data_IF_632257078468
#
_entry.id   IF_632257078468
#
_cell.length_a   1.000
_cell.length_b   1.000
_cell.length_c   1.000
_cell.angle_alpha   90.00
_cell.angle_beta   90.00
_cell.angle_gamma   90.00
#
_symmetry.space_group_name_H-M   'P 1'
#
loop_
_entity.id
_entity.type
_entity.pdbx_description
1 polymer ?
#
# COMPACT_ATOMS: atom_id res chain seq x y z
N UNK A 1 -24.05 17.86 -0.42
CA UNK A 1 -23.24 17.68 -0.59
C UNK A 1 -21.94 18.15 0.93
N UNK A 2 -21.02 16.58 1.13
CA UNK A 2 -20.10 17.04 1.83
C UNK A 2 -18.82 17.89 1.91
N UNK A 3 -18.78 17.47 0.38
CA UNK A 3 -17.76 18.44 -0.06
C UNK A 3 -16.64 17.18 -1.07
N UNK A 4 -15.84 17.65 -1.66
CA UNK A 4 -14.66 16.86 -2.69
C UNK A 4 -13.82 15.94 -2.03
N UNK A 5 -13.68 14.83 -1.83
CA UNK A 5 -12.57 14.03 -1.49
C UNK A 5 -11.91 13.78 -2.39
N UNK A 6 -10.12 13.32 -2.65
CA UNK A 6 -8.92 12.93 -3.12
C UNK A 6 -9.13 11.50 -2.82
N UNK A 7 -9.39 9.75 -3.52
CA UNK A 7 -9.62 8.95 -2.80
C UNK A 7 -8.04 8.12 -3.95
N UNK A 8 -7.31 7.69 -3.28
CA UNK A 8 -5.98 6.48 -3.60
C UNK A 8 -7.39 5.46 -4.40
N UNK A 9 -7.08 4.96 -5.46
CA UNK A 9 -7.49 4.20 -6.09
C UNK A 9 -6.83 3.55 -7.06
N UNK A 10 -6.34 1.99 -6.44
CA UNK A 10 -5.90 1.27 -7.41
C UNK A 10 -7.03 0.65 -8.26
N UNK A 11 -8.07 0.59 -8.22
CA UNK A 11 -8.88 -0.03 -9.63
C UNK A 11 -8.94 -1.54 -8.83
N UNK A 12 -8.53 -1.54 -7.49
CA UNK A 12 -8.71 -2.88 -7.21
C UNK A 12 -10.06 -2.90 -6.10
N UNK A 13 -10.76 -4.03 -5.81
CA UNK A 13 -11.76 -4.20 -4.42
C UNK A 13 -12.28 -3.21 -3.24
N UNK A 14 -10.88 -2.83 -2.73
CA UNK A 14 -10.98 -2.73 -1.39
C UNK A 14 -10.98 -0.60 -1.66
N UNK A 15 -9.94 -0.38 -3.10
CA UNK A 15 -10.29 1.52 -3.48
C UNK A 15 -12.06 1.23 -4.27
N UNK A 16 -12.36 0.70 -4.49
CA UNK A 16 -13.49 0.81 -5.51
C UNK A 16 -14.84 0.76 -4.46
N UNK A 17 -14.78 -0.20 -3.47
CA UNK A 17 -15.86 -0.06 -2.42
C UNK A 17 -15.38 0.81 -1.32
N UNK A 18 -14.43 1.46 -1.14
CA UNK A 18 -14.54 2.89 -0.69
C UNK A 18 -14.76 3.82 -1.30
N UNK A 19 -14.58 4.13 -2.46
CA UNK A 19 -15.13 5.01 -3.31
C UNK A 19 -17.14 5.05 -3.79
N UNK A 20 -17.43 3.78 -3.47
CA UNK A 20 -18.97 3.68 -3.52
C UNK A 20 -19.54 3.74 -2.12
N UNK A 21 -18.78 4.16 -0.80
CA UNK A 21 -19.09 4.45 0.11
C UNK A 21 -18.67 5.34 0.44
N UNK A 22 -18.39 6.17 0.10
CA UNK A 22 -18.11 8.00 -0.06
C UNK A 22 -18.73 8.47 -0.93
N UNK A 23 -19.39 8.30 -1.98
CA UNK A 23 -20.57 8.33 -2.74
C UNK A 23 -21.76 8.56 -1.83
N UNK A 24 -21.49 7.22 -1.15
CA UNK A 24 -23.48 7.07 -0.52
C UNK A 24 -23.60 8.06 0.57
N UNK A 25 -22.24 8.18 1.17
CA UNK A 25 -22.11 9.17 2.30
C UNK A 25 -22.54 11.08 1.50
N UNK A 26 -22.31 11.05 0.34
CA UNK A 26 -22.58 12.51 -0.19
C UNK A 26 -21.71 12.76 -0.69
N UNK A 27 -20.33 12.50 -0.89
CA UNK A 27 -19.27 12.87 -1.12
C UNK A 27 -18.93 12.93 -2.64
N UNK A 28 -18.34 14.33 -3.46
CA UNK A 28 -17.62 13.89 -4.34
C UNK A 28 -16.34 13.25 -4.66
N UNK A 29 -16.65 11.44 -5.37
CA UNK A 29 -15.39 11.43 -5.24
C UNK A 29 -14.24 11.63 -6.46
N UNK A 30 -13.17 11.86 -6.24
CA UNK A 30 -12.02 12.33 -7.18
C UNK A 30 -11.17 11.06 -7.29
N UNK A 31 -10.68 9.95 -8.11
CA UNK A 31 -10.15 8.80 -8.10
C UNK A 31 -8.82 9.17 -8.66
N UNK A 32 -7.79 9.10 -7.81
CA UNK A 32 -6.22 9.29 -8.19
C UNK A 32 -5.36 8.02 -7.70
N UNK A 33 -5.14 7.59 -9.48
CA UNK A 33 -4.16 6.72 -9.38
C UNK A 33 -2.93 6.92 -9.27
N UNK A 34 -1.84 6.82 -8.44
CA UNK A 34 -0.42 7.17 -8.34
C UNK A 34 0.11 5.92 -9.17
N UNK A 35 0.67 6.12 -10.19
CA UNK A 35 1.86 5.19 -11.18
C UNK A 35 3.29 4.91 -11.04
N UNK A 36 3.21 3.50 -10.28
CA UNK A 36 4.48 3.20 -9.82
C UNK A 36 4.89 2.32 -10.65
N UNK A 37 4.84 1.82 -11.75
CA UNK A 37 5.34 0.98 -12.71
C UNK A 37 5.03 0.02 -13.01
N UNK A 38 3.84 -0.62 -12.29
CA UNK A 38 3.25 -1.90 -12.10
C UNK A 38 1.72 -2.15 -13.53
N UNK A 39 2.27 -1.22 -14.28
CA UNK A 39 1.07 -1.51 -15.46
C UNK A 39 -0.02 -0.94 -15.32
N UNK A 40 -0.89 -0.82 -14.35
CA UNK A 40 -2.02 -1.20 -13.50
C UNK A 40 -3.06 0.00 -14.10
N UNK A 41 -2.58 0.85 -14.32
CA UNK A 41 -3.00 2.53 -14.83
C UNK A 41 -4.49 2.21 -15.96
N UNK A 42 -4.31 1.43 -16.62
CA UNK A 42 -5.28 0.98 -17.69
C UNK A 42 -6.79 0.82 -17.28
N UNK A 43 -6.33 -0.24 -16.28
CA UNK A 43 -6.78 -1.31 -15.46
C UNK A 43 -7.63 -0.28 -14.74
N UNK A 44 -7.04 0.37 -13.48
CA UNK A 44 -7.56 1.24 -12.61
C UNK A 44 -8.66 2.03 -13.44
N UNK A 45 -8.46 2.77 -14.43
CA UNK A 45 -8.89 4.16 -15.38
C UNK A 45 -10.25 3.22 -15.50
N UNK A 46 -10.05 1.90 -15.98
CA UNK A 46 -11.73 1.26 -16.97
C UNK A 46 -12.53 1.00 -15.34
N UNK A 47 -12.00 1.04 -14.24
CA UNK A 47 -12.89 0.03 -12.89
C UNK A 47 -13.58 1.61 -12.77
N UNK A 48 -12.57 2.96 -12.65
CA UNK A 48 -13.35 4.12 -12.44
C UNK A 48 -14.49 4.56 -13.21
N UNK A 49 -14.23 4.35 -14.62
CA UNK A 49 -15.08 4.88 -15.54
C UNK A 49 -16.31 3.81 -15.50
N UNK A 50 -16.44 2.57 -15.59
CA UNK A 50 -17.33 1.74 -15.14
C UNK A 50 -18.18 2.80 -13.91
N UNK A 51 -17.58 3.28 -12.82
CA UNK A 51 -18.11 3.66 -11.87
C UNK A 51 -18.60 5.08 -11.92
N UNK A 52 -18.19 5.62 -13.11
CA UNK A 52 -18.86 6.82 -13.30
C UNK A 52 -18.05 7.96 -12.01
N UNK A 53 -16.49 7.64 -11.78
CA UNK A 53 -15.83 8.87 -11.02
C UNK A 53 -14.74 9.16 -12.15
N UNK A 54 -14.36 10.73 -12.21
CA UNK A 54 -13.25 11.09 -12.66
C UNK A 54 -12.28 10.82 -11.93
N UNK A 55 -11.23 10.25 -12.91
CA UNK A 55 -10.17 9.79 -12.50
C UNK A 55 -8.55 10.40 -13.44
N UNK A 56 -7.62 10.68 -13.03
CA UNK A 56 -6.52 10.72 -13.16
C UNK A 56 -5.56 9.57 -12.40
N UNK A 57 -4.48 9.91 -12.92
CA UNK A 57 -3.65 9.41 -13.12
C UNK A 57 -2.13 10.38 -12.61
N UNK A 58 -1.24 10.30 -11.99
CA UNK A 58 -0.36 10.67 -11.47
C UNK A 58 1.12 10.17 -11.37
N UNK A 59 2.24 10.47 -11.96
CA UNK A 59 3.52 9.84 -12.00
C UNK A 59 4.33 9.69 -10.94
N UNK A 60 4.36 8.89 -9.95
CA UNK A 60 4.85 8.74 -8.94
C UNK A 60 5.98 8.22 -8.57
N UNK A 61 6.44 7.10 -9.85
CA UNK A 61 7.54 6.27 -10.12
C UNK A 61 9.20 7.10 -9.20
N UNK A 62 8.89 8.28 -9.50
CA UNK A 62 10.55 8.84 -8.85
C UNK A 62 10.20 9.37 -7.07
N UNK A 63 9.16 9.25 -6.93
CA UNK A 63 9.21 9.57 -5.60
C UNK A 63 8.97 8.55 -4.87
N UNK A 64 8.45 7.18 -5.35
CA UNK A 64 8.79 6.16 -5.33
C UNK A 64 10.30 5.28 -5.00
N UNK A 65 10.77 5.60 -6.04
CA UNK A 65 11.78 5.15 -6.03
C UNK A 65 13.29 5.91 -4.68
N UNK A 66 12.55 7.51 -4.64
CA UNK A 66 13.55 7.79 -3.86
C UNK A 66 13.24 7.78 -2.27
N UNK A 67 11.52 7.50 -1.90
CA UNK A 67 11.60 7.79 -0.79
C UNK A 67 11.18 6.12 -0.38
N UNK A 68 11.11 5.38 -1.22
CA UNK A 68 10.63 3.64 -0.63
C UNK A 68 11.74 2.76 -1.33
N UNK A 69 12.06 2.18 -2.44
CA UNK A 69 12.72 1.57 -3.05
C UNK A 69 13.97 1.21 -2.61
N UNK A 70 14.71 2.75 -2.75
CA UNK A 70 15.67 2.69 -2.18
C UNK A 70 16.01 2.67 -0.55
N UNK A 71 15.64 3.02 0.12
CA UNK A 71 15.27 3.11 1.74
C UNK A 71 15.38 1.09 1.95
N UNK A 72 14.49 0.66 0.86
CA UNK A 72 14.38 -0.47 1.15
C UNK A 72 15.73 -1.36 0.44
N UNK A 73 16.00 -1.35 -0.32
CA UNK A 73 16.83 -1.92 -0.48
C UNK A 73 18.44 -1.70 0.61
N UNK A 74 18.54 -0.31 0.76
CA UNK A 74 19.47 -0.09 1.77
C UNK A 74 19.12 -0.82 3.33
N UNK A 75 18.08 -0.96 3.59
CA UNK A 75 17.45 -1.60 4.96
C UNK A 75 18.00 -3.25 4.81
N UNK A 76 17.69 -3.48 3.55
CA UNK A 76 18.50 -5.23 3.42
C UNK A 76 19.78 -5.70 3.44
N UNK A 77 20.51 -4.44 2.50
CA UNK A 77 21.81 -4.13 2.95
C UNK A 77 22.62 -4.73 4.03
N UNK A 78 21.44 -3.86 5.14
CA UNK A 78 22.20 -3.73 6.40
C UNK A 78 21.53 -5.06 7.09
N UNK A 79 20.71 -5.91 6.24
CA UNK A 79 20.34 -7.79 7.19
C UNK A 79 18.99 -6.83 8.53
N UNK A 80 18.00 -6.02 7.91
CA UNK A 80 17.23 -5.81 8.19
C UNK A 80 15.80 -5.89 7.45
N UNK A 81 14.74 -6.31 8.22
CA UNK A 81 13.43 -6.48 7.19
C UNK A 81 12.73 -5.19 7.02
N UNK A 82 12.60 -4.47 6.26
CA UNK A 82 11.68 -2.96 6.76
C UNK A 82 10.54 -3.31 5.93
N UNK A 83 9.30 -2.89 6.14
CA UNK A 83 8.18 -2.66 6.15
C UNK A 83 7.95 -1.00 5.36
N UNK A 84 7.67 -1.82 3.72
CA UNK A 84 8.11 -0.08 2.79
C UNK A 84 6.81 0.68 3.23
N UNK A 85 5.20 -0.21 3.32
CA UNK A 85 4.50 0.55 3.51
C UNK A 85 4.60 1.63 4.71
N UNK A 86 4.49 1.49 5.58
CA UNK A 86 5.16 1.98 6.49
C UNK A 86 6.18 3.47 6.07
N UNK A 87 6.60 3.27 5.10
CA UNK A 87 7.78 4.68 4.38
C UNK A 87 6.52 5.45 3.40
N UNK A 88 6.37 4.64 2.69
CA UNK A 88 4.89 5.07 1.60
C UNK A 88 3.90 5.85 1.98
N UNK A 89 3.40 5.18 3.02
CA UNK A 89 2.03 6.17 3.30
C UNK A 89 2.61 7.62 3.60
N UNK A 90 3.24 7.79 4.42
CA UNK A 90 3.23 9.19 4.94
C UNK A 90 3.73 9.92 3.80
N UNK A 91 5.11 9.70 2.85
CA UNK A 91 6.32 10.35 2.02
C UNK A 91 5.63 10.34 0.65
N UNK A 92 4.98 9.55 0.32
CA UNK A 92 4.07 9.30 -0.86
C UNK A 92 2.66 9.27 -1.05
N UNK A 93 2.36 7.93 -0.60
CA UNK A 93 0.75 8.13 -0.97
C UNK A 93 -0.04 9.65 -0.51
N UNK A 94 0.09 9.44 0.81
CA UNK A 94 -0.90 10.78 1.54
C UNK A 94 -0.27 11.76 1.29
N UNK A 95 1.39 12.06 0.62
CA UNK A 95 1.23 13.27 0.81
C UNK A 95 0.98 13.63 -0.79
N UNK A 96 1.05 13.01 -1.61
CA UNK A 96 0.49 13.42 -3.18
C UNK A 96 -0.92 13.37 -3.43
N UNK A 97 -1.57 12.41 -2.60
CA UNK A 97 -2.83 12.91 -2.12
C UNK A 97 -3.51 14.02 -1.83
N UNK A 98 -2.95 14.87 -0.60
CA UNK A 98 -3.00 15.78 -0.06
C UNK A 98 -2.70 17.04 -1.14
N UNK A 99 -1.02 16.93 -1.59
CA UNK A 99 -0.55 17.84 -2.73
C UNK A 99 -2.31 17.96 -3.85
N UNK A 100 -2.80 17.23 -4.22
CA UNK A 100 -4.06 17.00 -5.36
C UNK A 100 -4.81 17.44 -4.70
N UNK A 101 -4.99 17.27 -3.60
CA UNK A 101 -6.52 17.67 -2.84
C UNK A 101 -6.47 19.38 -2.65
N UNK A 102 -5.07 19.90 -2.30
CA UNK A 102 -4.71 21.06 -2.29
C UNK A 102 -5.07 21.97 -3.58
N UNK A 103 -4.88 21.53 -4.50
CA UNK A 103 -4.90 22.03 -6.06
C UNK A 103 -6.03 21.61 -6.61
N UNK A 104 -7.11 21.25 -6.17
CA UNK A 104 -8.20 20.63 -6.50
C UNK A 104 -9.34 21.21 -5.80
N UNK A 105 -8.75 22.15 -3.89
CA UNK A 105 -9.87 22.82 -3.13
C UNK A 105 -10.37 22.36 -2.48
N UNK A 106 -10.01 20.60 -2.35
CA UNK A 106 -10.67 19.39 -1.36
C UNK A 106 -10.07 20.01 0.15
N UNK A 107 -10.88 19.35 0.91
CA UNK A 107 -10.36 19.61 2.05
C UNK A 107 -10.28 17.86 2.60
N UNK A 108 -10.24 17.31 1.82
CA UNK A 108 -10.20 15.54 2.34
C UNK A 108 -9.62 14.68 1.49
N UNK A 109 -8.97 13.40 1.89
CA UNK A 109 -8.23 12.64 1.33
C UNK A 109 -8.73 11.14 1.41
N UNK A 110 -8.97 10.21 1.01
CA UNK A 110 -9.47 9.13 1.18
C UNK A 110 -8.27 7.64 0.51
N UNK A 111 -8.96 6.16 1.24
CA UNK A 111 -8.04 5.16 1.20
C UNK A 111 -8.45 4.08 1.21
N UNK A 112 -8.84 2.74 0.97
CA UNK A 112 -9.42 1.66 1.63
C UNK A 112 -8.24 0.54 2.36
N UNK A 113 -7.60 1.90 3.18
CA UNK A 113 -7.13 0.95 4.52
C UNK A 113 -8.41 0.71 5.09
N UNK A 114 -7.63 -0.21 5.95
CA UNK A 114 -8.39 -1.05 6.77
C UNK A 114 -8.25 -0.78 8.32
N UNK A 115 -8.48 0.30 8.28
CA UNK A 115 -8.04 1.42 9.98
C UNK A 115 -9.00 2.62 10.19
N UNK A 116 -8.69 3.04 10.79
CA UNK A 116 -9.79 4.21 11.46
C UNK A 116 -9.27 5.65 12.17
N UNK A 117 -9.86 6.25 11.63
CA UNK A 117 -9.14 7.85 11.41
C UNK A 117 -10.45 8.37 12.23
N UNK A 118 -10.41 9.29 13.92
CA UNK A 118 -11.02 9.86 14.28
C UNK A 118 -10.72 10.37 15.23
N UNK A 119 -11.21 11.78 14.98
CA UNK A 119 -10.86 12.85 16.16
C UNK A 119 -9.79 13.15 15.84
N UNK A 120 -8.98 13.19 14.81
CA UNK A 120 -7.32 13.23 14.61
C UNK A 120 -6.20 12.18 15.71
N UNK A 121 -6.64 11.15 15.43
CA UNK A 121 -6.12 10.27 16.11
C UNK A 121 -6.65 8.54 15.23
N UNK A 122 -5.23 7.49 15.33
CA UNK A 122 -5.56 6.76 14.07
C UNK A 122 -5.81 5.46 15.34
N UNK A 123 -6.87 4.61 15.24
CA UNK A 123 -7.23 3.29 15.80
C UNK A 123 -7.13 2.10 14.63
N UNK A 124 -7.16 0.84 15.36
CA UNK A 124 -6.80 -0.40 14.99
C UNK A 124 -8.17 -0.67 14.38
N UNK A 125 -8.21 -1.08 13.15
CA UNK A 125 -9.12 -1.65 12.30
C UNK A 125 -9.91 -3.14 12.30
N UNK A 126 -10.83 -3.85 12.24
CA UNK A 126 -11.24 -5.16 12.48
C UNK A 126 -9.45 -6.18 13.05
N UNK A 127 -9.37 -6.74 14.07
CA UNK A 127 -8.04 -7.75 14.04
C UNK A 127 -7.74 -8.47 12.86
N UNK A 128 -8.63 -9.41 11.83
CA UNK A 128 -8.27 -10.09 11.31
C UNK A 128 -7.95 -9.63 10.09
N UNK A 129 -8.08 -8.27 9.82
CA UNK A 129 -7.39 -7.40 8.16
C UNK A 129 -6.98 -5.98 8.77
N UNK A 130 -6.54 -5.53 10.03
CA UNK A 130 -5.60 -4.56 10.36
C UNK A 130 -4.62 -4.30 9.73
N UNK A 131 -4.76 -2.61 9.28
CA UNK A 131 -3.81 -2.33 8.41
C UNK A 131 -3.25 -1.08 8.83
N UNK A 132 -3.41 -0.39 10.53
CA UNK A 132 -2.69 0.91 11.00
C UNK A 132 -1.95 0.89 11.34
N UNK A 133 -1.19 -0.51 11.28
CA UNK A 133 0.77 -0.51 11.31
C UNK A 133 1.08 0.36 10.43
N UNK A 134 0.55 -0.05 8.89
CA UNK A 134 1.18 0.23 7.87
C UNK A 134 0.82 2.30 7.78
N UNK A 135 0.34 2.78 8.52
CA UNK A 135 -0.15 4.07 8.93
C UNK A 135 0.16 5.02 10.10
N UNK A 136 1.19 4.15 11.00
CA UNK A 136 1.72 4.28 12.33
C UNK A 136 2.80 5.87 11.88
N UNK A 137 2.93 6.05 10.68
CA UNK A 137 4.10 7.05 10.33
C UNK A 137 3.15 8.61 9.64
N UNK A 138 2.26 8.12 10.03
CA UNK A 138 1.15 9.28 8.86
C UNK A 138 1.56 10.51 9.87
N UNK A 139 2.00 11.62 9.03
CA UNK A 139 1.78 13.03 9.81
C UNK A 139 0.44 13.75 9.86
N UNK A 140 0.30 14.50 11.36
CA UNK A 140 -0.79 15.01 12.01
C UNK A 140 -1.86 15.47 10.88
N UNK A 141 -1.00 16.44 9.48
CA UNK A 141 -1.79 16.97 9.05
C UNK A 141 -2.81 16.54 7.80
N UNK A 142 -1.86 15.19 7.86
CA UNK A 142 -2.73 14.15 6.87
C UNK A 142 -3.49 13.38 7.65
N UNK A 143 -3.46 12.88 8.83
CA UNK A 143 -4.44 12.36 9.37
C UNK A 143 -5.64 12.80 9.97
N UNK A 144 -6.00 14.25 10.31
CA UNK A 144 -6.89 15.19 10.24
C UNK A 144 -7.51 15.20 8.72
N UNK A 145 -6.78 14.78 7.52
CA UNK A 145 -7.34 14.76 6.61
C UNK A 145 -8.05 13.53 5.68
N UNK A 146 -7.63 12.57 6.56
CA UNK A 146 -7.77 11.07 5.96
C UNK A 146 -9.13 10.54 6.53
N UNK A 147 -9.88 10.08 5.60
CA UNK A 147 -11.27 8.83 5.62
C UNK A 147 -10.72 7.99 5.22
N UNK A 148 -11.06 6.91 5.95
CA UNK A 148 -10.87 5.54 5.66
C UNK A 148 -11.83 4.74 5.97
N UNK A 149 -12.86 4.17 4.70
CA UNK A 149 -14.37 4.07 4.59
C UNK A 149 -14.36 2.59 5.13
N UNK A 150 -13.12 1.72 5.30
CA UNK A 150 -13.22 0.67 5.47
C UNK A 150 -13.08 -0.05 6.69
N UNK A 151 -12.71 1.04 7.51
CA UNK A 151 -11.74 0.71 9.06
C UNK A 151 -12.78 -0.14 10.15
N UNK A 152 -13.85 -0.02 10.00
CA UNK A 152 -15.16 -0.94 10.38
C UNK A 152 -15.06 -2.19 9.82
N UNK A 153 -14.90 -2.48 8.37
CA UNK A 153 -15.04 -3.59 7.80
C UNK A 153 -14.22 -4.80 8.01
N UNK A 154 -15.09 -5.96 7.81
CA UNK A 154 -13.93 -7.49 7.72
C UNK A 154 -13.60 -7.01 6.27
N UNK A 155 -12.61 -7.65 5.34
CA UNK A 155 -11.95 -7.99 3.84
C UNK A 155 -13.54 -8.83 3.62
N UNK A 156 -14.15 -10.10 4.35
CA UNK A 156 -15.84 -10.83 3.55
C UNK A 156 -16.43 -9.94 2.94
N UNK A 157 -16.74 -8.90 3.80
CA UNK A 157 -17.86 -8.29 4.03
C UNK A 157 -17.84 -6.75 2.88
N UNK A 158 -15.96 -6.40 2.66
CA UNK A 158 -15.59 -5.65 1.47
C UNK A 158 -15.80 -6.50 0.06
N UNK A 159 -15.71 -7.85 0.22
CA UNK A 159 -16.08 -8.42 -1.39
C UNK A 159 -17.82 -8.86 -1.27
N UNK A 160 -18.74 -8.98 -0.56
CA UNK A 160 -19.91 -9.45 -0.28
C UNK A 160 -20.30 -7.75 -0.62
N UNK A 161 -20.07 -6.82 -0.32
CA UNK A 161 -20.34 -5.37 -0.95
C UNK A 161 -20.32 -4.84 -2.28
N UNK A 162 -18.58 -5.35 -2.75
CA UNK A 162 -18.69 -4.92 -4.58
C UNK A 162 -19.08 -6.12 -4.92
N UNK A 163 -19.55 -7.33 -4.71
CA UNK A 163 -20.54 -8.25 -5.34
C UNK A 163 -21.93 -7.61 -5.39
N UNK A 164 -22.76 -6.87 -4.00
CA UNK A 164 -24.07 -6.83 -4.24
C UNK A 164 -24.22 -5.38 -4.72
N UNK A 165 -22.92 -4.91 -5.22
CA UNK A 165 -22.92 -3.37 -5.77
C UNK A 165 -22.50 -3.80 -7.43
N UNK A 166 -22.15 -4.59 -7.32
CA UNK A 166 -21.97 -5.14 -9.28
C UNK A 166 -20.88 -4.61 -9.49
N UNK A 167 -19.91 -4.17 -8.94
CA UNK A 167 -18.29 -3.59 -8.88
C UNK A 167 -17.21 -4.29 -10.27
N UNK A 168 -16.93 -3.34 -10.47
CA UNK A 168 -15.92 -3.96 -12.14
C UNK A 168 -14.47 -4.96 -11.18
N UNK A 169 -14.37 -4.66 -9.64
CA UNK A 169 -13.49 -5.21 -9.15
C UNK A 169 -13.73 -6.47 -8.36
N UNK A 170 -14.80 -6.74 -8.47
CA UNK A 170 -15.34 -7.51 -7.53
C UNK A 170 -14.55 -9.06 -7.43
N UNK A 171 -14.18 -9.45 -8.99
CA UNK A 171 -13.78 -10.64 -9.04
C UNK A 171 -12.15 -10.60 -8.74
N UNK A 172 -11.97 -9.27 -8.76
CA UNK A 172 -10.09 -9.27 -8.54
C UNK A 172 -9.68 -9.78 -7.36
N UNK A 173 -8.65 -10.25 -7.16
CA UNK A 173 -7.87 -11.17 -6.36
C UNK A 173 -7.36 -9.54 -5.56
N UNK A 174 -6.71 -10.03 -4.34
CA UNK A 174 -5.70 -9.41 -3.59
C UNK A 174 -4.71 -9.43 -3.83
N UNK A 175 -4.21 -8.26 -3.72
CA UNK A 175 -2.57 -7.78 -3.64
C UNK A 175 -2.12 -7.82 -2.49
N UNK A 176 -1.51 -8.99 -2.44
CA UNK A 176 -0.48 -10.01 -1.05
C UNK A 176 0.91 -9.12 -1.15
N UNK A 177 1.49 -8.45 -2.33
CA UNK A 177 2.79 -8.59 -2.45
C UNK A 177 2.92 -6.81 -2.58
N UNK A 178 4.57 -6.80 -2.35
CA UNK A 178 5.02 -5.23 -2.82
C UNK A 178 4.52 -4.73 -3.90
N UNK A 179 3.79 -4.06 -4.40
CA UNK A 179 3.33 -2.77 -4.93
C UNK A 179 4.56 -2.57 -5.96
N UNK A 180 5.57 -2.01 -5.65
CA UNK A 180 6.79 -2.02 -6.75
C UNK A 180 7.49 -3.03 -7.16
N UNK A 181 7.25 -4.43 -6.63
CA UNK A 181 7.55 -5.83 -6.95
C UNK A 181 7.08 -6.37 -8.12
N UNK A 182 7.30 -6.77 -9.17
CA UNK A 182 6.11 -6.73 -10.01
C UNK A 182 5.88 -8.65 -9.97
N UNK A 183 6.55 -9.24 -9.80
CA UNK A 183 6.53 -10.84 -9.51
C UNK A 183 6.79 -11.31 -7.95
N UNK A 184 6.57 -10.34 -7.04
CA UNK A 184 6.35 -10.65 -5.85
C UNK A 184 8.18 -11.23 -5.12
N UNK A 185 8.74 -11.42 -5.96
CA UNK A 185 10.00 -12.13 -5.63
C UNK A 185 10.99 -10.55 -5.13
N UNK A 186 11.07 -10.04 -3.71
CA UNK A 186 12.04 -9.22 -3.65
C UNK A 186 13.36 -9.15 -3.53
N UNK A 187 13.98 -10.40 -3.29
CA UNK A 187 15.05 -10.97 -3.60
C UNK A 187 15.71 -10.99 -4.93
N UNK A 188 14.56 -11.46 -6.20
CA UNK A 188 15.18 -11.28 -7.24
C UNK A 188 14.97 -9.74 -7.56
N UNK A 189 14.26 -9.01 -7.18
CA UNK A 189 14.53 -8.00 -7.40
C UNK A 189 15.43 -7.06 -6.77
N UNK A 190 16.00 -6.75 -5.95
CA UNK A 190 17.10 -6.79 -5.14
C UNK A 190 18.42 -6.98 -6.18
N UNK A 191 18.42 -8.63 -6.40
CA UNK A 191 19.79 -8.90 -7.31
C UNK A 191 19.95 -7.96 -8.46
N UNK A 192 18.51 -7.96 -8.97
CA UNK A 192 18.58 -7.68 -10.58
C UNK A 192 18.67 -5.91 -10.74
N UNK A 193 18.89 -5.39 -9.33
CA UNK A 193 19.37 -3.92 -9.35
C UNK A 193 20.76 -3.44 -8.96
N UNK A 194 21.10 -4.81 -8.48
CA UNK A 194 22.68 -4.78 -7.81
C UNK A 194 22.75 -4.33 -6.61
N UNK A 195 21.30 -4.22 -5.84
CA UNK A 195 21.19 -4.38 -4.42
C UNK A 195 21.70 -4.97 -3.92
N UNK A 196 21.79 -6.49 -3.77
CA UNK A 196 21.80 -7.57 -3.28
C UNK A 196 22.92 -7.65 -2.39
N UNK A 197 23.10 -7.70 -1.13
CA UNK A 197 24.63 -8.07 -0.55
C UNK A 197 24.85 -8.96 -0.96
N UNK A 198 26.23 -9.71 -1.28
CA UNK A 198 26.87 -11.01 -1.20
C UNK A 198 26.57 -12.32 -0.81
N UNK A 199 26.84 -13.32 -0.88
CA UNK A 199 27.34 -14.54 0.15
C UNK A 199 27.74 -14.33 1.49
N UNK A 200 27.49 -15.23 2.38
CA UNK A 200 28.27 -15.20 3.93
C UNK A 200 27.65 -16.43 3.99
N UNK A 201 28.20 -16.71 5.87
CA UNK A 201 28.28 -17.81 6.62
C UNK A 201 27.27 -17.75 7.58
N UNK A 202 26.21 -18.60 8.07
CA UNK A 202 25.39 -19.24 8.73
C UNK A 202 26.57 -19.36 10.13
N UNK A 203 26.25 -18.24 10.98
CA UNK A 203 26.80 -18.60 12.43
C UNK A 203 25.68 -18.99 13.27
N UNK A 204 25.86 -20.07 13.81
CA UNK A 204 25.56 -20.78 15.18
C UNK A 204 26.38 -20.89 16.52
N UNK A 205 26.42 -20.30 17.54
CA UNK A 205 27.19 -20.48 19.07
C UNK A 205 28.54 -20.25 18.61
N UNK A 206 29.08 -18.90 17.46
CA UNK A 206 30.26 -19.13 17.61
C UNK A 206 30.81 -19.80 16.02
N UNK A 207 30.84 -20.41 15.29
CA UNK A 207 31.00 -21.58 14.30
C UNK A 207 29.96 -21.13 13.13
N UNK A 208 31.02 -21.38 12.02
CA UNK A 208 30.26 -21.66 10.70
C UNK A 208 29.59 -22.81 10.84
N UNK A 209 28.10 -22.80 10.49
CA UNK A 209 27.36 -24.43 10.18
C UNK A 209 26.77 -24.34 8.74
N UNK A 210 26.87 -23.14 7.48
CA UNK A 210 26.41 -23.01 6.58
C UNK A 210 27.02 -21.77 6.11
N UNK A 211 26.35 -22.32 4.81
CA UNK A 211 26.49 -20.84 3.56
C UNK A 211 25.16 -20.35 2.79
N UNK A 212 25.06 -19.05 2.90
CA UNK A 212 23.64 -18.78 2.35
C UNK A 212 23.93 -17.61 1.25
N UNK A 213 23.42 -17.54 -0.10
CA UNK A 213 23.40 -16.77 -0.85
C UNK A 213 23.43 -15.41 -1.27
N UNK A 214 23.06 -15.14 0.33
CA UNK A 214 22.86 -13.55 0.71
C UNK A 214 21.93 -12.79 2.03
N UNK A 215 22.11 -12.05 2.55
CA UNK A 215 21.18 -11.80 3.55
C UNK A 215 20.10 -11.35 3.01
N UNK A 216 19.95 -11.10 2.34
CA UNK A 216 18.41 -10.35 1.73
C UNK A 216 17.69 -11.11 1.73
N UNK A 217 17.41 -12.38 1.43
CA UNK A 217 17.17 -13.74 1.44
C UNK A 217 16.06 -14.11 2.86
N UNK A 218 16.33 -13.68 3.71
CA UNK A 218 16.10 -14.00 5.17
C UNK A 218 15.38 -12.85 5.78
N UNK A 219 14.53 -13.11 6.69
CA UNK A 219 13.58 -12.38 7.68
C UNK A 219 14.37 -12.90 9.00
N UNK A 220 14.18 -11.36 9.46
CA UNK A 220 14.67 -12.09 10.88
C UNK A 220 12.90 -12.69 12.10
N UNK A 221 13.68 -13.86 12.67
CA UNK A 221 12.70 -15.21 13.19
C UNK A 221 12.38 -16.10 11.91
N UNK A 222 13.17 -15.90 11.20
CA UNK A 222 12.43 -17.26 9.87
C UNK A 222 13.38 -18.77 10.54
N UNK A 223 12.34 -19.63 10.29
CA UNK A 223 12.59 -20.61 11.46
C UNK A 223 12.72 -21.92 10.05
N UNK A 224 12.65 -21.35 8.84
CA UNK A 224 12.51 -22.26 7.78
C UNK A 224 13.22 -22.00 6.39
N UNK A 225 14.26 -23.02 5.68
CA UNK A 225 14.57 -22.48 4.43
C UNK A 225 16.30 -22.26 4.74
N UNK A 226 16.69 -22.26 6.25
CA UNK A 226 18.09 -21.70 6.45
C UNK A 226 19.42 -22.63 5.79
N UNK A 227 19.08 -23.44 5.63
CA UNK A 227 20.08 -24.80 4.95
C UNK A 227 21.13 -25.23 5.93
N UNK A 228 20.48 -25.74 7.18
CA UNK A 228 21.05 -25.64 8.63
C UNK A 228 19.58 -26.60 9.11
N UNK A 229 19.80 -27.47 9.90
CA UNK A 229 18.36 -28.30 10.59
C UNK A 229 18.79 -28.26 12.04
#
# INVERSE_FOLDING_TARGET
MKGTVVLGFSGGVDSACAAALLRREGWDVRALYLENGSGEAESARACAEAMGLPFEALDARAELEEHVCRPFAEAYRRGETPSPCVLCNPSVKLRLLCERADALGAGYIATGHYARAEGGALYMGRPENDQSYMLCRILPDQLRRLLLPLGGMAKTETRELAASLGLPAAQKPDSMELCFVPDGDYAAWLEQRGDAPGPGDIIYNGAAVARHGGIHRFTLGQRRGLGYA
#
